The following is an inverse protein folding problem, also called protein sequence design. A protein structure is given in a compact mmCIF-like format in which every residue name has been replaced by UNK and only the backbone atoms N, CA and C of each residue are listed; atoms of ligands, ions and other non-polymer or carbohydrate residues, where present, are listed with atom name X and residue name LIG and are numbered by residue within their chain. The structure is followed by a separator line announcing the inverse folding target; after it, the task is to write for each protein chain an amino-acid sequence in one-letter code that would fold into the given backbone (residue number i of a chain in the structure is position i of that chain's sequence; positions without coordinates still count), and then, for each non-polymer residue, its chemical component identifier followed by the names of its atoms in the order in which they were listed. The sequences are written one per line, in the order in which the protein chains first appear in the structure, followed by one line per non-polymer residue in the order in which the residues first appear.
data_IF_898658320595
#
_entry.id   IF_898658320595
#
_cell.length_a   1.000
_cell.length_b   1.000
_cell.length_c   1.000
_cell.angle_alpha   90.00
_cell.angle_beta   90.00
_cell.angle_gamma   90.00
#
_symmetry.space_group_name_H-M   'P 1'
#
loop_
_entity.id
_entity.type
_entity.pdbx_description
1 polymer ?
#
# COMPACT_ATOMS: atom_id res chain seq x y z
N UNK A 1 15.28 -0.59 13.13
CA UNK A 1 15.64 -0.95 11.78
C UNK A 1 16.06 -1.90 11.15
N UNK A 2 16.12 -3.13 10.96
CA UNK A 2 17.21 -3.92 11.16
C UNK A 2 17.91 -4.04 9.46
N UNK A 3 19.20 -4.16 10.03
CA UNK A 3 20.17 -3.15 8.93
C UNK A 3 20.19 -5.15 8.18
N UNK A 4 20.04 -5.10 6.85
CA UNK A 4 19.78 -6.54 6.20
C UNK A 4 21.45 -6.09 5.02
N UNK A 5 22.45 -7.05 5.23
CA UNK A 5 23.46 -6.46 4.31
C UNK A 5 22.58 -7.44 2.60
N UNK A 6 23.23 -5.81 2.07
CA UNK A 6 22.81 -6.16 0.31
C UNK A 6 23.78 -7.70 0.13
N UNK A 7 22.74 -8.22 -1.07
CA UNK A 7 23.08 -9.80 -1.54
C UNK A 7 24.62 -9.88 -2.28
N UNK A 8 25.16 -10.44 -1.22
CA UNK A 8 26.86 -10.78 -2.17
C UNK A 8 26.45 -11.62 -2.94
N UNK A 9 27.01 -11.41 -4.78
CA UNK A 9 26.02 -12.20 -5.75
C UNK A 9 26.31 -13.91 -5.54
N UNK A 10 25.11 -14.32 -5.25
CA UNK A 10 25.36 -15.88 -5.65
C UNK A 10 24.44 -16.09 -6.74
N UNK A 11 24.47 -16.49 -7.82
CA UNK A 11 24.08 -16.56 -9.35
C UNK A 11 22.81 -17.31 -9.14
N UNK A 12 22.30 -17.98 -8.05
CA UNK A 12 21.40 -19.20 -8.32
C UNK A 12 20.44 -18.75 -7.21
N UNK A 13 18.86 -18.34 -7.31
CA UNK A 13 18.04 -18.42 -6.52
C UNK A 13 17.52 -19.33 -5.87
N UNK A 14 18.24 -20.06 -4.42
CA UNK A 14 17.13 -20.80 -3.70
C UNK A 14 15.94 -20.86 -3.24
N UNK A 15 15.42 -21.61 -3.31
CA UNK A 15 13.66 -22.04 -3.21
C UNK A 15 14.43 -23.09 -2.24
N UNK A 16 12.85 -22.63 -0.66
CA UNK A 16 12.83 -23.91 -0.19
C UNK A 16 11.52 -24.36 -0.64
N UNK A 17 11.27 -25.90 -0.86
CA UNK A 17 9.65 -26.27 -1.06
C UNK A 17 9.17 -26.92 -0.01
N UNK A 18 10.01 -26.55 1.27
CA UNK A 18 9.21 -27.18 2.23
C UNK A 18 7.57 -26.58 2.63
N UNK A 19 6.72 -27.03 3.17
CA UNK A 19 5.17 -26.36 3.24
C UNK A 19 4.90 -25.70 4.58
N UNK A 20 4.18 -24.93 4.67
CA UNK A 20 3.69 -24.10 5.86
C UNK A 20 2.96 -25.27 7.30
N UNK A 21 3.65 -25.21 8.21
CA UNK A 21 3.19 -26.25 9.20
C UNK A 21 1.54 -26.37 9.41
N UNK A 22 1.17 -27.58 9.45
CA UNK A 22 -0.49 -27.76 9.71
C UNK A 22 -1.51 -26.61 10.35
N UNK A 23 -0.62 -26.66 11.46
CA UNK A 23 -1.03 -25.92 12.67
C UNK A 23 -1.31 -24.56 12.36
N UNK A 24 -0.78 -23.82 11.20
CA UNK A 24 -0.63 -22.19 10.60
C UNK A 24 -2.28 -22.50 9.59
N UNK A 25 -3.15 -21.86 9.88
CA UNK A 25 -4.29 -21.96 8.82
C UNK A 25 -4.01 -20.95 7.30
N UNK A 26 -3.95 -21.35 6.21
CA UNK A 26 -3.47 -20.88 4.90
C UNK A 26 -4.33 -19.24 4.88
N UNK A 27 -3.97 -18.77 4.24
CA UNK A 27 -3.92 -17.43 3.69
C UNK A 27 -3.93 -17.04 2.59
N UNK A 28 -4.88 -16.27 1.83
CA UNK A 28 -4.59 -15.76 0.49
C UNK A 28 -3.71 -14.64 0.73
N UNK A 29 -2.79 -14.49 -0.69
CA UNK A 29 -1.85 -13.89 -0.58
C UNK A 29 -2.06 -12.60 -1.83
N UNK A 30 -1.73 -11.31 -1.56
CA UNK A 30 -2.71 -10.26 -1.65
C UNK A 30 -2.27 -10.20 -3.45
N UNK A 31 -1.53 -10.65 -3.54
CA UNK A 31 -1.55 -10.51 -5.50
C UNK A 31 -1.22 -9.45 -6.02
N UNK A 32 -1.24 -7.94 -5.81
CA UNK A 32 -0.63 -6.86 -5.94
C UNK A 32 0.75 -6.81 -6.40
N UNK A 33 1.44 -6.36 -7.28
CA UNK A 33 2.46 -5.52 -7.64
C UNK A 33 2.77 -4.65 -7.04
N UNK A 34 3.92 -3.89 -7.10
CA UNK A 34 4.50 -2.37 -6.33
C UNK A 34 3.05 -1.47 -6.96
N UNK A 35 3.46 -0.78 -8.25
CA UNK A 35 2.42 0.08 -8.60
C UNK A 35 1.11 0.32 -7.99
N UNK A 36 0.30 -1.00 -8.46
CA UNK A 36 -1.14 -1.08 -7.64
C UNK A 36 -1.26 -0.92 -6.06
N UNK A 37 -0.20 -1.74 -5.52
CA UNK A 37 -0.12 -1.63 -4.15
C UNK A 37 0.37 -0.21 -3.29
N UNK A 38 1.15 0.18 -4.48
CA UNK A 38 1.51 1.92 -3.51
C UNK A 38 0.30 2.97 -4.22
N UNK A 39 -0.01 2.74 -5.10
CA UNK A 39 -1.61 3.44 -5.59
C UNK A 39 -2.60 3.82 -4.48
N UNK A 40 -3.40 2.31 -3.66
CA UNK A 40 -3.93 2.22 -3.12
C UNK A 40 -3.52 2.44 -1.42
N UNK A 41 -2.14 2.43 -1.37
CA UNK A 41 -1.36 2.30 0.18
C UNK A 41 -2.15 3.56 1.53
N UNK A 42 -2.73 4.91 0.66
CA UNK A 42 -2.94 5.48 1.26
C UNK A 42 -4.67 5.47 1.85
N UNK A 43 -5.38 4.39 1.01
CA UNK A 43 -6.46 3.65 1.62
C UNK A 43 -6.31 2.78 2.08
N UNK A 44 -5.66 1.53 2.15
CA UNK A 44 -4.97 0.88 3.45
C UNK A 44 -4.62 1.33 4.21
N UNK A 45 -3.98 1.91 4.77
CA UNK A 45 -3.47 2.67 6.05
C UNK A 45 -5.00 3.38 6.43
N UNK A 46 -5.81 4.10 5.74
CA UNK A 46 -6.70 4.27 6.83
C UNK A 46 -7.91 3.21 6.72
N UNK A 47 -8.00 2.67 6.13
CA UNK A 47 -9.25 1.33 6.04
C UNK A 47 -8.68 0.26 7.13
N UNK A 48 -7.48 0.08 7.16
CA UNK A 48 -7.05 -1.48 7.44
C UNK A 48 -5.99 -0.64 8.96
N UNK A 49 -6.57 0.56 9.15
CA UNK A 49 -5.50 1.05 10.15
C UNK A 49 -5.66 0.39 11.62
N UNK A 50 -6.50 -0.38 12.13
CA UNK A 50 -6.32 -1.13 13.88
C UNK A 50 -5.94 -1.70 13.24
N UNK A 51 -5.80 -3.34 12.25
CA UNK A 51 -4.60 -3.99 11.60
C UNK A 51 -3.70 -3.83 11.80
N UNK A 52 -3.20 -3.24 10.91
CA UNK A 52 -2.07 -2.64 10.95
C UNK A 52 -1.15 -2.42 12.38
N UNK A 53 -2.09 -1.09 12.74
CA UNK A 53 -1.77 -1.13 14.07
C UNK A 53 -1.08 -2.11 15.62
N UNK A 54 -2.33 -2.80 15.18
CA UNK A 54 -2.43 -3.85 16.23
C UNK A 54 -1.17 -5.09 15.83
N UNK A 55 -0.97 -5.11 14.46
CA UNK A 55 0.39 -6.40 14.31
C UNK A 55 1.49 -5.52 14.39
N UNK A 56 1.55 -4.25 14.56
CA UNK A 56 2.90 -3.61 14.64
C UNK A 56 3.49 -3.29 16.35
N UNK A 57 2.06 -3.04 16.83
CA UNK A 57 2.24 -3.28 18.68
C UNK A 57 2.62 -4.68 18.92
N UNK A 58 2.05 -5.48 18.52
CA UNK A 58 2.54 -7.22 18.43
C UNK A 58 3.45 -7.24 18.60
N UNK A 59 3.99 -6.96 17.51
CA UNK A 59 5.78 -7.09 16.99
C UNK A 59 6.57 -6.79 18.09
N UNK A 60 6.07 -5.12 18.51
CA UNK A 60 6.67 -4.42 19.22
C UNK A 60 7.17 -5.25 21.03
N UNK A 61 5.90 -6.00 21.30
CA UNK A 61 5.76 -6.48 22.18
C UNK A 61 7.08 -7.60 22.20
N UNK A 62 6.87 -8.75 21.44
CA UNK A 62 7.52 -9.85 21.29
C UNK A 62 8.03 -9.70 19.71
N UNK A 63 9.20 -10.63 19.64
CA UNK A 63 10.58 -10.66 18.54
C UNK A 63 10.18 -12.04 18.18
N UNK A 64 9.11 -12.98 19.06
CA UNK A 64 9.19 -14.22 17.70
C UNK A 64 7.92 -13.96 16.71
N UNK A 65 8.43 -13.83 15.29
CA UNK A 65 7.50 -13.68 14.76
C UNK A 65 6.20 -14.71 14.58
N UNK A 66 6.59 -16.13 15.01
CA UNK A 66 5.62 -16.81 15.19
C UNK A 66 4.31 -16.49 16.08
N UNK A 67 4.55 -15.19 17.09
CA UNK A 67 3.71 -14.79 17.89
C UNK A 67 2.22 -14.06 17.04
N UNK A 68 3.17 -12.94 15.72
CA UNK A 68 1.82 -11.77 15.49
C UNK A 68 1.40 -12.88 13.75
N UNK A 69 1.29 -14.60 13.90
CA UNK A 69 0.66 -14.74 12.69
C UNK A 69 -0.54 -14.55 12.70
N UNK A 70 -1.27 -14.58 13.35
CA UNK A 70 -2.66 -14.44 13.53
C UNK A 70 -3.22 -12.51 13.10
N UNK A 71 -2.57 -11.97 13.42
CA UNK A 71 -2.69 -10.18 13.14
C UNK A 71 -2.49 -10.22 11.94
N UNK A 72 -1.24 -10.78 11.14
CA UNK A 72 -0.32 -10.42 9.92
C UNK A 72 -1.53 -10.87 9.26
N UNK A 73 -2.27 -12.34 9.18
CA UNK A 73 -3.48 -12.86 8.47
C UNK A 73 -4.99 -11.76 8.72
N UNK A 74 -5.18 -11.08 9.32
CA UNK A 74 -5.96 -10.70 9.53
C UNK A 74 -5.49 -8.41 8.67
N UNK A 75 -4.31 -8.34 8.91
CA UNK A 75 -3.68 -7.47 7.75
C UNK A 75 -3.99 -7.66 6.33
N UNK A 76 -3.36 -9.17 6.07
CA UNK A 76 -3.46 -9.10 4.62
C UNK A 76 -5.04 -9.54 4.16
N UNK A 77 -6.08 -10.22 5.00
CA UNK A 77 -6.84 -10.03 4.51
C UNK A 77 -7.81 -8.13 4.21
N UNK A 78 -7.90 -8.08 5.43
CA UNK A 78 -8.00 -5.96 4.96
C UNK A 78 -7.77 -5.53 3.74
N UNK A 79 -6.25 -5.93 3.72
CA UNK A 79 -5.82 -5.59 2.54
C UNK A 79 -6.52 -5.65 0.72
N UNK A 80 -6.60 -6.78 0.87
CA UNK A 80 -7.29 -8.10 0.14
C UNK A 80 -8.79 -7.38 -0.02
N UNK A 81 -9.24 -7.29 0.96
CA UNK A 81 -11.05 -6.75 0.87
C UNK A 81 -11.27 -5.54 0.19
N UNK A 82 -9.74 -4.98 0.31
CA UNK A 82 -10.15 -3.29 0.37
C UNK A 82 -9.85 -3.58 -1.37
N UNK A 83 -8.70 -3.78 -1.59
CA UNK A 83 -8.27 -3.92 -3.17
C UNK A 83 -9.38 -4.55 -4.09
N UNK A 84 -10.15 -5.54 -3.92
CA UNK A 84 -11.17 -5.71 -4.29
C UNK A 84 -12.06 -4.85 -4.19
N UNK A 85 -12.64 -4.41 -3.17
CA UNK A 85 -13.67 -2.65 -3.66
C UNK A 85 -13.21 -1.89 -4.20
N UNK A 86 -11.70 -1.95 -4.54
CA UNK A 86 -11.12 -0.63 -5.53
C UNK A 86 -11.19 -0.78 -6.62
N UNK A 87 -11.17 -2.29 -7.33
CA UNK A 87 -11.02 -2.94 -8.40
C UNK A 87 -12.62 -2.58 -8.91
N UNK A 88 -13.91 -3.19 -7.95
CA UNK A 88 -14.88 -3.29 -8.74
C UNK A 88 -15.87 -1.57 -8.75
N UNK A 89 -15.31 -1.24 -7.65
CA UNK A 89 -16.09 0.49 -7.56
C UNK A 89 -15.47 1.26 -8.86
N UNK A 90 -13.83 1.70 -8.84
CA UNK A 90 -12.80 2.34 -9.24
C UNK A 90 -11.89 1.68 -9.79
N UNK A 91 -12.28 0.65 -10.40
CA UNK A 91 -11.08 0.35 -11.64
C UNK A 91 -10.49 0.90 -12.46
N UNK A 92 -11.55 1.85 -13.12
CA UNK A 92 -10.61 2.39 -14.55
C UNK A 92 -9.62 3.49 -13.66
N UNK A 93 -9.77 4.33 -13.13
CA UNK A 93 -9.60 5.10 -12.39
C UNK A 93 -8.41 4.91 -11.86
N UNK A 94 -8.47 3.34 -10.99
CA UNK A 94 -7.19 2.99 -10.30
C UNK A 94 -6.12 2.08 -11.49
N UNK A 95 -6.38 2.13 -12.18
CA UNK A 95 -5.83 1.26 -13.41
C UNK A 95 -5.04 2.81 -13.97
N UNK A 96 -5.41 3.53 -14.36
CA UNK A 96 -5.21 4.67 -14.97
C UNK A 96 -4.23 5.40 -13.84
N UNK A 97 -4.28 5.49 -12.70
CA UNK A 97 -3.52 6.33 -11.64
C UNK A 97 -2.00 4.81 -11.38
N UNK A 98 -2.52 3.76 -11.12
CA UNK A 98 -0.70 3.12 -10.73
C UNK A 98 -0.39 2.43 -12.40
N UNK A 99 -0.54 2.80 -13.47
CA UNK A 99 -0.23 2.91 -14.75
C UNK A 99 0.78 4.10 -15.22
N UNK A 100 -0.21 5.25 -14.63
CA UNK A 100 0.84 6.49 -14.47
C UNK A 100 2.72 6.43 -13.59
N UNK A 101 1.87 5.61 -12.56
CA UNK A 101 2.79 5.61 -11.35
C UNK A 101 4.24 4.50 -11.96
N UNK A 102 3.61 3.08 -12.67
CA UNK A 102 4.90 2.82 -13.05
C UNK A 102 5.45 3.17 -14.23
N UNK A 103 5.48 4.24 -15.05
CA UNK A 103 6.15 5.09 -16.28
C UNK A 103 7.19 5.97 -15.30
N UNK A 104 6.96 6.39 -13.85
CA UNK A 104 7.29 7.42 -13.87
C UNK A 104 7.97 7.25 -12.08
N UNK A 105 8.63 6.13 -12.26
CA UNK A 105 9.47 5.88 -11.40
C UNK A 105 8.60 5.35 -10.01
N UNK A 106 7.83 5.43 -9.82
CA UNK A 106 6.69 5.41 -8.95
C UNK A 106 6.47 6.34 -8.10
N UNK A 107 6.43 7.91 -8.53
CA UNK A 107 6.84 9.23 -8.04
C UNK A 107 5.60 9.89 -7.96
N UNK A 108 4.63 9.81 -6.99
CA UNK A 108 3.48 10.31 -6.84
C UNK A 108 3.29 12.07 -7.73
N UNK A 109 4.27 12.65 -7.55
CA UNK A 109 4.17 14.14 -7.91
C UNK A 109 4.06 14.32 -9.42
N UNK A 110 4.50 12.79 -10.39
CA UNK A 110 4.14 13.00 -11.52
C UNK A 110 2.53 12.74 -12.14
N UNK A 111 1.69 12.13 -11.24
CA UNK A 111 0.47 11.51 -10.86
C UNK A 111 -0.79 12.21 -10.72
N UNK A 112 -0.57 13.64 -10.25
CA UNK A 112 -1.68 14.21 -9.65
C UNK A 112 -2.57 14.15 -10.17
N UNK A 113 -2.70 13.83 -11.70
CA UNK A 113 -4.07 13.98 -12.26
C UNK A 113 -4.51 12.91 -12.02
N UNK A 114 -4.62 12.05 -12.55
CA UNK A 114 -5.21 10.57 -12.78
C UNK A 114 -5.59 10.28 -11.01
N UNK A 115 -4.42 10.53 -10.11
CA UNK A 115 -4.68 10.49 -8.70
C UNK A 115 -6.16 11.42 -8.25
N UNK A 116 -6.35 12.29 -8.71
CA UNK A 116 -7.03 13.24 -8.15
C UNK A 116 -8.59 12.56 -8.81
N UNK A 117 -8.85 11.83 -9.68
CA UNK A 117 -10.27 11.39 -10.28
C UNK A 117 -10.12 10.53 -9.46
N UNK A 118 -9.38 9.29 -9.34
CA UNK A 118 -8.89 8.19 -8.59
C UNK A 118 -9.29 9.21 -6.87
N UNK A 119 -9.21 9.63 -6.15
CA UNK A 119 -8.87 9.75 -4.88
C UNK A 119 -11.07 10.41 -4.91
N UNK A 120 -11.12 10.90 -5.88
CA UNK A 120 -12.87 11.39 -6.14
C UNK A 120 -13.71 10.52 -5.77
N UNK A 121 -13.59 9.09 -6.95
CA UNK A 121 -14.04 7.85 -7.04
C UNK A 121 -13.82 7.15 -5.71
N UNK A 122 -12.60 7.37 -5.21
CA UNK A 122 -12.74 6.49 -3.58
C UNK A 122 -13.92 6.89 -2.68
N UNK A 123 -13.47 8.39 -3.18
CA UNK A 123 -14.29 9.03 -1.33
C UNK A 123 -16.07 8.97 -1.92
N UNK A 124 -16.52 9.07 -2.85
CA UNK A 124 -18.11 9.23 -3.47
C UNK A 124 -18.09 7.45 -3.17
N UNK A 125 -17.73 6.43 -3.57
CA UNK A 125 -18.34 5.38 -3.45
C UNK A 125 -17.61 4.32 -2.32
N UNK A 126 -16.61 4.44 -1.63
CA UNK A 126 -16.31 3.98 -0.62
C UNK A 126 -15.84 4.98 0.63
N UNK A 127 -16.04 6.35 0.60
CA UNK A 127 -16.39 7.10 2.05
C UNK A 127 -14.56 7.58 2.40
N UNK A 128 -13.63 6.70 1.99
CA UNK A 128 -12.07 7.18 2.27
C UNK A 128 -11.96 8.02 1.60
N UNK A 129 -10.64 9.41 2.23
CA UNK A 129 -10.19 9.61 2.20
C UNK A 129 -8.56 9.77 2.03
N UNK A 130 -7.62 10.40 1.27
CA UNK A 130 -6.44 10.52 1.21
C UNK A 130 -5.78 11.60 2.19
N UNK A 131 -5.72 11.11 3.62
CA UNK A 131 -5.03 12.01 4.36
C UNK A 131 -3.59 12.02 4.78
N UNK A 132 -2.69 12.92 4.82
CA UNK A 132 -1.51 12.74 5.01
C UNK A 132 -1.13 12.85 6.56
N UNK A 133 -0.96 12.45 7.41
CA UNK A 133 -0.81 12.45 9.05
C UNK A 133 0.68 13.44 8.88
N UNK A 134 0.43 14.36 10.65
CA UNK A 134 1.16 15.35 10.82
C UNK A 134 1.54 16.37 9.51
N UNK A 135 0.78 16.80 8.78
CA UNK A 135 1.33 17.43 7.82
C UNK A 135 0.79 18.91 8.73
N UNK A 136 1.44 20.03 8.18
CA UNK A 136 0.70 21.29 9.32
C UNK A 136 -0.34 21.80 9.39
N UNK A 137 -1.02 21.97 9.97
CA UNK A 137 -2.31 22.53 10.74
C UNK A 137 -2.30 24.54 9.60
N UNK A 138 -3.48 24.09 8.79
CA UNK A 138 -4.04 26.02 8.17
C UNK A 138 -3.32 25.58 6.68
N UNK A 139 -2.02 24.17 6.49
CA UNK A 139 -1.94 24.40 4.85
C UNK A 139 -2.59 23.39 4.18
N UNK A 140 -2.92 23.38 2.51
CA UNK A 140 -3.49 22.40 2.22
C UNK A 140 -2.37 21.25 2.09
N UNK A 141 -2.87 19.84 1.81
CA UNK A 141 -1.96 18.57 1.56
C UNK A 141 -0.95 19.35 0.12
N UNK A 142 -0.07 18.28 0.04
CA UNK A 142 0.84 18.29 -1.17
C UNK A 142 -0.41 18.08 -2.13
N UNK A 143 -0.76 17.24 -2.08
CA UNK A 143 -1.71 16.46 -3.56
C UNK A 143 -3.06 17.53 -3.91
N UNK A 144 -3.14 17.85 -3.12
CA UNK A 144 -4.37 19.37 -3.21
C UNK A 144 -4.31 20.81 -3.94
N UNK A 145 -2.27 20.66 -3.69
CA UNK A 145 -2.03 22.05 -3.92
C UNK A 145 -1.95 22.26 -5.25
N UNK A 146 -2.91 23.43 -5.52
CA UNK A 146 -2.67 24.01 -7.41
C UNK A 146 -1.59 24.11 -8.03
N UNK A 147 -1.03 24.19 -7.53
CA UNK A 147 0.33 24.99 -8.46
C UNK A 147 1.70 24.69 -7.47
N UNK A 148 1.80 23.22 -8.06
CA UNK A 148 3.04 22.82 -7.00
C UNK A 148 4.43 23.20 -7.69
N UNK A 149 5.49 23.47 -7.30
CA UNK A 149 6.64 23.85 -7.42
C UNK A 149 7.40 22.46 -7.85
N UNK A 150 7.32 21.44 -8.15
CA UNK A 150 8.27 20.09 -8.69
C UNK A 150 6.71 19.42 -9.67
N UNK A 151 6.95 19.87 -10.97
CA UNK A 151 6.11 19.17 -11.90
C UNK A 151 6.55 18.19 -12.91
N UNK A 152 5.92 17.76 -13.45
CA UNK A 152 6.30 16.72 -14.50
C UNK A 152 6.78 17.76 -15.46
N UNK A 153 8.18 17.98 -16.07
CA UNK A 153 7.71 18.64 -17.26
C UNK A 153 7.30 17.92 -18.08
N UNK A 154 6.32 18.71 -19.27
CA UNK A 154 6.13 17.98 -19.98
C UNK A 154 6.88 17.41 -21.31
N UNK A 155 7.22 16.27 -21.60
CA UNK A 155 7.35 16.01 -22.67
C UNK A 155 6.77 16.10 -23.97
#
# INVERSE_FOLDING_TARGET
MSAQKEAIFTHTKYVDPTPLPESVPKVDEIGATSAPLKSASFFIGQYCKEYNDDFMLCKNENNDPKHCLTEGRKVTRCAINLITKLRENCGKEFEAHWQCLEKNNQDFYACRKPERTFNTCVFEKLGLEKKIPGSPEGQEQVHNKKNPVIRTHLK
#
